data_IF_189385091893
#
_entry.id   IF_189385091893
#
_cell.length_a   1.000
_cell.length_b   1.000
_cell.length_c   1.000
_cell.angle_alpha   90.00
_cell.angle_beta   90.00
_cell.angle_gamma   90.00
#
_symmetry.space_group_name_H-M   'P 1'
#
loop_
_entity.id
_entity.type
_entity.pdbx_description
1 polymer ?
#
# COMPACT_ATOMS: atom_id res chain seq x y z
N UNK A 1 4.62 -2.16 7.45
CA UNK A 1 5.76 -1.33 7.94
C UNK A 1 6.77 -1.83 9.46
N UNK A 2 7.42 -1.86 9.78
CA UNK A 2 7.71 -1.82 10.55
C UNK A 2 9.59 -1.59 10.84
N UNK A 3 9.80 -0.86 10.47
CA UNK A 3 11.34 -1.05 10.09
C UNK A 3 12.21 0.56 10.94
N UNK A 4 12.38 0.29 12.34
CA UNK A 4 12.91 1.57 13.17
C UNK A 4 14.34 1.85 13.04
N UNK A 5 14.87 1.24 12.28
CA UNK A 5 16.13 1.85 11.47
C UNK A 5 15.98 2.45 10.16
N UNK A 6 14.98 2.56 9.53
CA UNK A 6 14.46 3.31 8.00
C UNK A 6 15.26 4.58 8.06
N UNK A 7 15.51 5.06 7.13
CA UNK A 7 16.43 6.52 6.98
C UNK A 7 15.55 6.71 5.85
N UNK A 8 15.08 8.11 5.66
CA UNK A 8 14.52 8.80 4.53
C UNK A 8 15.79 9.42 3.92
N UNK A 9 16.93 8.48 3.17
CA UNK A 9 18.30 8.81 2.56
C UNK A 9 17.69 9.20 1.28
N UNK A 10 18.70 9.94 0.33
CA UNK A 10 19.07 11.15 -0.79
C UNK A 10 18.46 9.61 -1.96
N UNK A 11 18.50 8.59 -1.85
CA UNK A 11 17.71 7.19 -2.55
C UNK A 11 16.19 7.62 -2.71
N UNK A 12 15.63 7.28 -1.43
CA UNK A 12 14.24 7.45 -1.20
C UNK A 12 13.52 8.35 -1.48
N UNK A 13 14.29 9.98 -1.24
CA UNK A 13 13.74 11.20 -1.28
C UNK A 13 14.05 11.16 -3.08
N UNK A 14 15.27 10.78 -3.54
CA UNK A 14 14.89 11.21 -4.82
C UNK A 14 13.41 10.13 -5.92
N UNK A 15 12.99 9.11 -4.97
CA UNK A 15 12.41 8.03 -5.73
C UNK A 15 11.14 8.90 -5.37
N UNK A 16 11.01 9.56 -4.21
CA UNK A 16 9.20 10.35 -3.98
C UNK A 16 9.27 11.55 -4.83
N UNK A 17 10.13 12.08 -5.06
CA UNK A 17 10.66 13.36 -6.12
C UNK A 17 10.12 12.77 -7.46
N UNK A 18 10.52 11.57 -7.95
CA UNK A 18 10.51 11.41 -9.10
C UNK A 18 8.81 10.92 -9.72
N UNK A 19 8.28 10.24 -8.40
CA UNK A 19 6.56 9.91 -8.10
C UNK A 19 5.90 11.28 -8.35
N UNK A 20 6.60 12.24 -7.84
CA UNK A 20 5.67 13.72 -7.72
C UNK A 20 6.03 14.01 -9.38
N UNK A 21 7.20 14.02 -9.66
CA UNK A 21 7.33 14.95 -10.99
C UNK A 21 6.49 14.07 -11.58
N UNK A 22 5.82 12.96 -12.15
CA UNK A 22 4.99 11.88 -13.02
C UNK A 22 3.31 12.56 -12.91
N UNK A 23 3.35 13.45 -11.78
CA UNK A 23 1.73 14.24 -11.33
C UNK A 23 1.14 13.10 -10.14
N UNK A 24 1.62 12.04 -9.42
CA UNK A 24 1.31 11.98 -8.81
C UNK A 24 0.53 12.58 -7.58
N UNK A 25 -0.17 12.65 -6.49
CA UNK A 25 -0.29 13.55 -5.75
C UNK A 25 0.21 13.04 -4.82
N UNK A 26 0.43 14.04 -3.28
CA UNK A 26 0.84 13.20 -2.11
C UNK A 26 -0.07 12.31 -1.63
N UNK A 27 -1.37 12.40 -1.59
CA UNK A 27 -2.37 11.46 -1.07
C UNK A 27 -2.61 10.28 -2.05
N UNK A 28 -2.26 10.10 -3.14
CA UNK A 28 -1.72 8.68 -3.71
C UNK A 28 -0.99 8.10 -3.88
N UNK A 29 0.39 8.89 -3.07
CA UNK A 29 1.74 8.02 -2.55
C UNK A 29 1.13 7.43 -1.61
N UNK A 30 0.53 8.13 -0.54
CA UNK A 30 0.14 7.10 0.21
C UNK A 30 -1.09 6.34 0.50
N UNK A 31 -1.74 6.36 -0.27
CA UNK A 31 -2.98 5.30 -0.78
C UNK A 31 -2.13 4.14 -1.08
N UNK A 32 -0.91 4.22 -2.53
CA UNK A 32 0.20 3.34 -2.48
C UNK A 32 1.05 2.57 -1.45
N UNK A 33 1.63 3.57 -0.29
CA UNK A 33 2.13 3.30 0.68
C UNK A 33 1.03 2.11 1.37
N UNK A 34 -0.12 2.59 1.66
CA UNK A 34 -1.50 1.77 2.09
C UNK A 34 -1.71 0.39 1.42
N UNK A 35 -1.70 0.63 -0.10
CA UNK A 35 -2.13 -0.44 -0.85
C UNK A 35 -0.66 -1.76 -0.78
N UNK A 36 0.63 -1.27 -0.65
CA UNK A 36 1.79 -2.27 -0.22
C UNK A 36 1.14 -2.92 0.99
N UNK A 37 1.24 -2.10 1.88
CA UNK A 37 0.79 -2.68 3.48
C UNK A 37 -0.97 -3.68 3.53
N UNK A 38 -1.55 -3.76 2.34
CA UNK A 38 -2.48 -4.32 2.51
C UNK A 38 -2.67 -5.83 1.95
N UNK A 39 -1.25 -5.64 0.99
CA UNK A 39 -1.05 -6.77 0.20
C UNK A 39 -0.36 -7.88 0.90
N UNK A 40 -1.27 -8.86 1.55
CA UNK A 40 0.15 -10.14 2.39
C UNK A 40 0.83 -10.81 1.47
N UNK A 41 1.38 -10.84 0.04
CA UNK A 41 2.42 -11.28 -0.15
C UNK A 41 3.77 -10.45 0.36
N UNK A 42 3.42 -9.04 -0.18
CA UNK A 42 4.44 -8.00 0.52
C UNK A 42 4.25 -8.14 1.95
N UNK A 43 3.79 -8.63 2.42
CA UNK A 43 3.76 -8.69 4.01
C UNK A 43 4.38 -9.49 4.96
N UNK A 44 5.00 -10.29 4.09
CA UNK A 44 5.78 -11.64 4.24
C UNK A 44 4.58 -12.84 4.25
N UNK A 45 3.26 -12.93 3.51
CA UNK A 45 2.91 -13.81 3.82
C UNK A 45 2.88 -14.22 1.87
N UNK A 46 4.39 -15.26 1.70
CA UNK A 46 4.88 -15.74 0.84
C UNK A 46 5.76 -16.99 1.17
N UNK A 47 6.03 -17.42 0.45
CA UNK A 47 6.85 -19.05 0.28
C UNK A 47 8.36 -18.94 1.39
N UNK A 48 8.76 -17.53 1.71
CA UNK A 48 9.89 -17.28 1.66
C UNK A 48 9.51 -16.27 3.71
N UNK A 49 8.62 -15.79 3.32
CA UNK A 49 7.97 -14.94 4.43
C UNK A 49 8.76 -13.98 4.72
N UNK A 50 9.40 -13.43 3.25
CA UNK A 50 10.01 -12.06 2.82
C UNK A 50 9.16 -10.30 2.58
N UNK A 51 9.68 -9.95 3.54
CA UNK A 51 8.64 -8.58 3.37
C UNK A 51 9.76 -7.60 2.38
N UNK A 52 8.62 -6.98 0.92
CA UNK A 52 8.32 -6.16 0.69
C UNK A 52 7.52 -5.05 0.46
N UNK A 53 8.07 -4.43 1.71
CA UNK A 53 7.52 -2.94 1.89
C UNK A 53 8.35 -1.45 1.59
N UNK A 54 9.58 -1.67 1.02
CA UNK A 54 10.48 -0.68 0.57
C UNK A 54 9.98 0.18 -0.43
N UNK A 55 9.98 1.76 -0.43
CA UNK A 55 9.63 2.79 -1.57
C UNK A 55 10.46 2.47 -2.53
N UNK A 56 10.95 2.26 -3.04
CA UNK A 56 11.99 1.90 -4.37
C UNK A 56 11.26 0.50 -5.22
N UNK A 57 10.58 0.10 -4.49
CA UNK A 57 9.61 -1.15 -4.82
C UNK A 57 8.04 -0.26 -5.06
N UNK A 58 7.51 0.02 -4.28
CA UNK A 58 5.96 0.95 -4.15
C UNK A 58 6.14 2.15 -4.92
N UNK A 59 6.83 3.09 -5.18
CA UNK A 59 7.37 4.12 -6.14
C UNK A 59 7.95 3.86 -7.35
N UNK A 60 8.44 2.82 -7.45
CA UNK A 60 9.28 2.46 -8.87
C UNK A 60 9.12 3.00 -10.05
N UNK A 61 7.89 2.40 -10.36
CA UNK A 61 7.19 3.16 -11.74
C UNK A 61 5.93 3.68 -11.93
N UNK A 62 4.73 4.24 -12.53
CA UNK A 62 3.78 4.23 -12.65
C UNK A 62 2.54 3.27 -12.29
N UNK A 63 3.43 2.18 -13.11
CA UNK A 63 2.42 1.23 -12.93
C UNK A 63 2.90 -0.06 -11.40
N UNK A 64 3.98 0.59 -10.53
CA UNK A 64 3.96 0.07 -9.55
C UNK A 64 2.78 0.58 -8.81
N UNK A 65 2.68 2.04 -8.62
CA UNK A 65 2.47 3.07 -7.82
C UNK A 65 0.47 2.70 -8.14
N UNK A 66 0.25 2.76 -9.49
CA UNK A 66 -1.17 2.33 -10.25
C UNK A 66 -1.58 1.11 -9.49
N UNK A 67 -1.08 0.18 -9.04
CA UNK A 67 -1.33 -1.18 -8.52
C UNK A 67 -1.59 -1.41 -7.25
N UNK A 68 -0.76 -0.26 -6.15
CA UNK A 68 -0.64 -0.34 -4.99
C UNK A 68 -1.70 0.67 -4.58
N UNK A 69 -2.03 1.71 -5.39
CA UNK A 69 -3.52 2.79 -5.10
C UNK A 69 -4.80 1.52 -5.26
N UNK A 70 -4.99 0.85 -6.68
CA UNK A 70 -5.97 -0.32 -6.52
C UNK A 70 -6.04 -1.21 -5.08
N UNK A 71 -5.24 -1.41 -4.85
CA UNK A 71 -5.32 -2.55 -3.52
C UNK A 71 -5.48 -1.68 -2.11
N UNK A 72 -5.18 -0.50 -1.77
CA UNK A 72 -5.78 0.40 -0.99
C UNK A 72 -7.21 0.26 -0.79
N UNK A 73 -7.50 0.46 -2.22
CA UNK A 73 -9.30 0.43 -2.42
C UNK A 73 -9.80 -0.89 -1.80
N UNK A 74 -9.49 -1.49 -2.52
CA UNK A 74 -9.72 -3.39 -2.41
C UNK A 74 -10.09 -3.56 -1.20
N UNK A 75 -9.23 -3.06 0.08
CA UNK A 75 -9.77 -3.12 1.33
C UNK A 75 -10.75 -2.79 2.06
N UNK A 76 -10.87 -1.40 1.34
CA UNK A 76 -12.00 0.06 2.27
C UNK A 76 -12.81 -0.63 1.58
N UNK A 77 -12.92 -1.15 0.10
CA UNK A 77 -14.48 -1.86 -0.51
C UNK A 77 -15.09 -3.17 0.84
N UNK A 78 -14.58 -3.77 1.31
CA UNK A 78 -14.11 -5.33 1.39
C UNK A 78 -14.60 -4.97 3.11
N UNK A 79 -14.38 -3.90 3.91
CA UNK A 79 -14.45 -3.92 5.34
C UNK A 79 -15.96 -3.17 5.20
N UNK A 80 -16.51 -2.18 3.99
CA UNK A 80 -17.73 -1.53 3.90
C UNK A 80 -18.66 -2.19 3.64
N UNK A 81 -18.18 -3.60 3.34
CA UNK A 81 -19.25 -4.93 2.64
C UNK A 81 -19.71 -5.44 3.66
N UNK A 82 -18.54 -6.15 4.56
CA UNK A 82 -18.86 -6.38 5.66
C UNK A 82 -19.03 -6.03 7.17
N UNK A 83 -19.21 -5.03 7.48
CA UNK A 83 -19.86 -4.36 8.31
C UNK A 83 -21.77 -4.28 7.90
N UNK A 84 -21.59 -3.92 6.51
CA UNK A 84 -23.19 -3.93 6.16
C UNK A 84 -23.76 -5.44 6.44
N UNK A 85 -22.91 -6.85 6.16
CA UNK A 85 -23.87 -8.08 6.22
C UNK A 85 -23.71 -8.37 7.90
N UNK A 86 -23.17 -8.36 8.67
CA UNK A 86 -22.50 -8.26 9.99
C UNK A 86 -23.58 -7.40 11.38
N UNK A 87 -24.51 -6.88 10.59
CA UNK A 87 -25.56 -5.85 10.69
C UNK A 87 -26.89 -6.83 10.81
N UNK A 88 -26.94 -7.97 10.21
CA UNK A 88 -28.07 -8.14 9.81
C UNK A 88 -28.08 -9.73 10.23
N UNK A 89 -26.73 -10.26 10.44
CA UNK A 89 -26.72 -11.42 11.16
C UNK A 89 -27.66 -11.73 12.61
N UNK A 90 -27.15 -10.89 13.24
CA UNK A 90 -28.02 -10.46 14.63
C UNK A 90 -29.40 -10.91 14.88
N UNK A 91 -30.40 -10.75 14.00
CA UNK A 91 -31.70 -10.67 13.72
C UNK A 91 -32.37 -12.00 13.31
N UNK A 92 -32.22 -12.84 14.54
CA UNK A 92 -33.28 -14.10 14.55
C UNK A 92 -33.64 -14.57 15.72
#
# INVERSE_FOLDING_TARGET
MKHPRAKLDKKRQNIIKQALNLGYSTNELKQAIDGCANTPYNMGINNNNQIFDEISLILRDSAHIERFINNSRIKNGINNNRVSNDFMAGVI
#
